data_IF_250713037124
#
_entry.id   IF_250713037124
#
_cell.length_a   1.000
_cell.length_b   1.000
_cell.length_c   1.000
_cell.angle_alpha   90.00
_cell.angle_beta   90.00
_cell.angle_gamma   90.00
#
_symmetry.space_group_name_H-M   'P 1'
#
loop_
_entity.id
_entity.type
_entity.pdbx_description
1 polymer ?
#
# COMPACT_ATOMS: atom_id res chain seq x y z
N UNK A 1 -38.65 -21.48 46.49
CA UNK A 1 -39.71 -21.32 45.47
C UNK A 1 -39.24 -20.22 44.61
N UNK A 2 -39.06 -20.52 43.22
CA UNK A 2 -39.35 -20.70 42.41
C UNK A 2 -40.24 -19.99 42.03
N UNK A 3 -40.56 -18.80 40.82
CA UNK A 3 -39.61 -19.22 39.57
C UNK A 3 -40.09 -18.46 38.66
N UNK A 4 -39.70 -17.33 37.72
CA UNK A 4 -40.18 -16.96 36.34
C UNK A 4 -39.01 -16.51 35.50
N UNK A 5 -38.22 -18.14 35.20
CA UNK A 5 -37.20 -17.93 33.80
C UNK A 5 -37.88 -17.11 32.85
N UNK A 6 -37.59 -16.77 31.36
CA UNK A 6 -38.44 -16.13 30.38
C UNK A 6 -38.78 -17.20 29.38
N UNK A 7 -39.41 -16.66 28.58
CA UNK A 7 -38.23 -16.84 27.12
C UNK A 7 -38.37 -15.32 26.31
N UNK A 8 -37.17 -14.76 26.27
CA UNK A 8 -36.95 -14.11 25.05
C UNK A 8 -36.04 -14.54 24.77
N UNK A 9 -35.97 -15.73 23.23
CA UNK A 9 -35.40 -16.66 23.11
C UNK A 9 -36.24 -17.29 21.80
N UNK A 10 -36.37 -16.02 21.25
CA UNK A 10 -36.33 -16.32 19.16
C UNK A 10 -35.91 -15.15 18.42
N UNK A 11 -35.33 -14.44 18.80
CA UNK A 11 -34.55 -13.17 18.02
C UNK A 11 -33.20 -13.86 17.41
N UNK A 12 -33.44 -14.61 16.26
CA UNK A 12 -32.33 -14.32 15.12
C UNK A 12 -32.34 -13.56 14.46
N UNK A 13 -31.00 -13.01 14.56
CA UNK A 13 -30.66 -11.85 13.97
C UNK A 13 -29.58 -12.40 12.81
N UNK A 14 -29.20 -13.51 12.60
CA UNK A 14 -28.67 -14.15 11.34
C UNK A 14 -29.73 -14.89 10.70
N UNK A 15 -30.54 -14.48 9.92
CA UNK A 15 -31.17 -15.00 8.70
C UNK A 15 -30.55 -15.18 7.17
N UNK A 16 -29.67 -16.06 6.86
CA UNK A 16 -28.45 -15.88 6.04
C UNK A 16 -29.43 -15.70 4.21
N UNK A 17 -29.71 -14.43 4.13
CA UNK A 17 -29.95 -13.83 2.85
C UNK A 17 -28.76 -13.34 2.10
N UNK A 18 -28.38 -14.91 1.29
CA UNK A 18 -26.78 -14.47 0.59
C UNK A 18 -27.32 -13.73 -0.49
N UNK A 19 -27.18 -12.24 -0.16
CA UNK A 19 -26.61 -11.60 -1.44
C UNK A 19 -24.84 -10.84 -0.45
N UNK A 20 -24.33 -11.76 -1.13
CA UNK A 20 -23.07 -10.93 -0.77
C UNK A 20 -23.03 -10.01 -1.96
N UNK A 21 -22.53 -8.39 -0.93
CA UNK A 21 -23.02 -7.49 -1.99
C UNK A 21 -21.23 -7.47 -1.96
N UNK A 22 -20.50 -7.96 -3.34
CA UNK A 22 -19.12 -7.92 -3.84
C UNK A 22 -18.26 -7.06 -3.70
N UNK A 23 -19.09 -5.76 -3.86
CA UNK A 23 -18.93 -4.02 -3.54
C UNK A 23 -17.84 -3.81 -1.84
N UNK A 24 -18.28 -4.25 -0.69
CA UNK A 24 -17.57 -4.36 0.29
C UNK A 24 -16.77 -4.80 0.58
N UNK A 25 -16.11 -6.13 0.12
CA UNK A 25 -14.88 -6.55 -0.07
C UNK A 25 -13.70 -5.32 -0.54
N UNK A 26 -13.11 -4.37 0.10
CA UNK A 26 -12.07 -3.71 -0.58
C UNK A 26 -10.81 -4.84 -1.22
N UNK A 27 -10.61 -4.45 -2.75
CA UNK A 27 -9.93 -5.30 -3.55
C UNK A 27 -8.30 -5.89 -2.49
N UNK A 28 -8.24 -7.03 -2.58
CA UNK A 28 -7.22 -7.79 -2.71
C UNK A 28 -5.94 -6.87 -3.31
N UNK A 29 -5.26 -6.08 -2.42
CA UNK A 29 -3.92 -5.01 -2.80
C UNK A 29 -2.69 -6.24 -3.25
N UNK A 30 -3.07 -6.85 -4.19
CA UNK A 30 -1.26 -7.33 -4.72
C UNK A 30 -0.36 -6.28 -4.52
N UNK A 31 0.95 -6.68 -4.39
CA UNK A 31 1.87 -6.03 -4.51
C UNK A 31 2.60 -5.12 -5.39
N UNK A 32 2.11 -5.44 -6.75
CA UNK A 32 2.22 -4.84 -7.81
C UNK A 32 0.94 -3.71 -8.00
N UNK A 33 -0.10 -3.52 -7.37
CA UNK A 33 -1.20 -2.28 -7.33
C UNK A 33 -0.09 -1.13 -7.68
N UNK A 34 -0.33 -0.09 -8.41
CA UNK A 34 0.52 0.84 -9.45
C UNK A 34 -0.19 2.16 -8.42
N UNK A 35 0.15 2.35 -7.33
CA UNK A 35 0.29 3.25 -6.02
C UNK A 35 1.01 3.59 -5.37
N UNK A 36 2.21 2.81 -5.76
CA UNK A 36 3.57 3.34 -4.80
C UNK A 36 3.98 4.65 -5.18
N UNK A 37 3.44 5.82 -4.23
CA UNK A 37 4.59 7.00 -4.33
C UNK A 37 5.96 7.25 -3.98
N UNK A 38 6.91 7.77 -5.19
CA UNK A 38 7.68 8.22 -4.35
C UNK A 38 8.68 7.56 -5.15
N UNK A 39 9.18 6.46 -4.54
CA UNK A 39 10.53 5.67 -3.80
C UNK A 39 10.53 4.01 -4.07
N UNK A 40 9.21 3.95 -3.83
CA UNK A 40 8.63 2.10 -4.54
C UNK A 40 8.38 2.00 -5.76
N UNK A 41 8.37 3.15 -6.09
CA UNK A 41 7.91 2.39 -8.06
C UNK A 41 9.01 2.57 -9.07
N UNK A 42 10.25 3.74 -8.04
CA UNK A 42 11.57 3.47 -8.71
C UNK A 42 12.37 2.14 -8.72
N UNK A 43 12.44 1.04 -7.60
CA UNK A 43 12.37 -0.19 -7.80
C UNK A 43 11.77 -1.25 -8.17
N UNK A 44 10.71 -0.76 -8.10
CA UNK A 44 9.06 -1.82 -8.84
C UNK A 44 9.58 -1.54 -10.33
N UNK A 45 10.22 -0.89 -11.16
CA UNK A 45 10.94 -1.02 -11.81
C UNK A 45 12.25 -1.80 -12.23
N UNK A 46 12.81 -1.84 -11.33
CA UNK A 46 13.71 -2.40 -11.47
C UNK A 46 14.58 -4.21 -11.82
N UNK A 47 12.90 -4.52 -11.38
CA UNK A 47 12.81 -5.99 -10.93
C UNK A 47 12.07 -6.35 -12.32
N UNK A 48 11.61 -5.66 -12.98
CA UNK A 48 10.53 -6.06 -14.30
C UNK A 48 11.78 -6.75 -15.50
N UNK A 49 11.57 -8.28 -15.51
CA UNK A 49 11.41 -8.74 -16.60
C UNK A 49 11.08 -7.88 -17.46
N UNK A 50 11.94 -7.60 -19.18
CA UNK A 50 12.15 -6.83 -19.90
C UNK A 50 10.52 -6.61 -20.58
N UNK A 51 9.72 -5.40 -20.20
CA UNK A 51 8.68 -5.13 -20.39
C UNK A 51 7.96 -5.56 -21.85
N UNK A 52 7.06 -6.68 -22.07
CA UNK A 52 6.79 -7.04 -23.43
C UNK A 52 6.15 -6.26 -23.94
N UNK A 53 6.67 -5.24 -24.84
CA UNK A 53 5.81 -4.12 -25.74
C UNK A 53 4.79 -5.07 -26.71
N UNK A 54 3.69 -4.69 -26.79
CA UNK A 54 2.61 -5.80 -27.87
C UNK A 54 2.90 -5.27 -29.25
N UNK A 55 2.83 -5.97 -30.09
CA UNK A 55 3.08 -5.76 -31.81
C UNK A 55 2.34 -4.46 -32.37
N UNK A 56 1.20 -4.76 -31.66
CA UNK A 56 -0.06 -3.17 -31.72
C UNK A 56 0.81 -2.18 -31.38
N UNK A 57 1.01 -1.90 -29.80
CA UNK A 57 1.77 -0.86 -29.37
C UNK A 57 2.49 -0.71 -30.35
N UNK A 58 3.86 -1.40 -30.94
CA UNK A 58 4.25 -1.26 -31.24
C UNK A 58 4.80 -0.45 -32.65
N UNK A 59 3.68 -1.06 -33.45
CA UNK A 59 3.31 -0.23 -34.69
C UNK A 59 3.00 0.86 -34.71
N UNK A 60 1.82 1.06 -33.36
CA UNK A 60 1.27 2.17 -33.47
C UNK A 60 2.21 3.59 -33.02
N UNK A 61 3.55 3.17 -32.18
CA UNK A 61 4.69 3.97 -31.75
C UNK A 61 5.36 4.06 -33.06
N UNK A 62 5.24 3.66 -34.39
CA UNK A 62 6.29 4.04 -35.23
C UNK A 62 5.53 4.57 -36.64
N UNK A 63 4.03 4.66 -36.39
CA UNK A 63 3.14 5.68 -37.27
C UNK A 63 3.55 6.85 -36.31
N UNK A 64 3.65 6.94 -35.27
CA UNK A 64 3.68 7.97 -34.15
C UNK A 64 5.27 8.41 -34.79
N UNK A 65 6.01 7.89 -35.38
CA UNK A 65 7.73 8.48 -35.38
C UNK A 65 8.01 8.56 -34.17
N UNK A 66 7.96 7.84 -33.06
CA UNK A 66 8.70 7.16 -32.31
C UNK A 66 9.70 6.00 -32.19
N UNK A 67 9.38 5.16 -33.02
CA UNK A 67 10.12 3.92 -32.99
C UNK A 67 10.51 4.21 -34.86
N UNK A 68 11.32 3.47 -35.49
CA UNK A 68 12.02 3.48 -36.98
C UNK A 68 11.09 1.95 -37.45
N UNK A 69 10.99 1.53 -38.65
CA UNK A 69 10.25 0.64 -39.22
C UNK A 69 11.35 -0.74 -38.66
N UNK A 70 12.84 -0.13 -38.07
CA UNK A 70 13.54 -1.34 -38.38
C UNK A 70 13.94 -1.11 -36.58
N UNK A 71 13.58 -0.64 -35.95
CA UNK A 71 13.70 -1.16 -34.42
C UNK A 71 12.19 -2.32 -34.00
N UNK A 72 11.14 -2.56 -35.06
CA UNK A 72 10.10 -3.46 -35.24
C UNK A 72 10.45 -4.51 -35.41
N UNK A 73 11.61 -4.68 -36.87
CA UNK A 73 11.87 -6.30 -37.28
C UNK A 73 12.69 -6.97 -37.00
N UNK A 74 13.59 -6.31 -35.63
CA UNK A 74 14.60 -7.07 -35.40
C UNK A 74 13.80 -8.14 -34.10
N UNK A 75 13.36 -9.28 -34.20
CA UNK A 75 12.72 -10.47 -34.05
C UNK A 75 13.04 -10.77 -32.14
N UNK A 76 12.01 -10.61 -31.23
CA UNK A 76 11.92 -11.61 -30.08
C UNK A 76 13.31 -11.63 -29.20
N UNK A 77 13.94 -10.43 -28.50
CA UNK A 77 14.10 -10.58 -27.22
C UNK A 77 14.94 -9.43 -26.65
N UNK A 78 15.09 -8.27 -27.69
CA UNK A 78 15.68 -7.03 -27.12
C UNK A 78 14.83 -6.01 -27.61
N UNK A 79 14.45 -5.03 -26.78
CA UNK A 79 13.70 -3.85 -26.55
C UNK A 79 15.29 -3.36 -27.82
N UNK A 80 14.40 -2.29 -28.84
CA UNK A 80 15.42 -1.63 -29.46
C UNK A 80 15.68 -0.31 -28.39
N UNK A 81 17.19 0.47 -28.29
CA UNK A 81 17.37 1.24 -27.64
C UNK A 81 16.35 2.56 -27.29
N UNK A 82 15.72 3.13 -27.95
CA UNK A 82 14.46 3.74 -28.33
C UNK A 82 13.03 3.72 -27.43
N UNK A 83 13.14 2.24 -27.74
CA UNK A 83 11.77 2.06 -26.32
C UNK A 83 12.47 1.66 -24.99
N UNK A 84 13.45 1.39 -25.08
CA UNK A 84 14.00 1.52 -23.50
C UNK A 84 14.18 2.59 -23.54
N UNK A 85 14.73 3.75 -24.01
CA UNK A 85 15.03 5.48 -24.01
C UNK A 85 13.24 5.56 -22.99
N UNK A 86 12.58 5.30 -24.36
CA UNK A 86 10.80 5.99 -23.84
C UNK A 86 10.47 5.51 -22.97
N UNK A 87 10.65 4.31 -22.35
CA UNK A 87 10.11 3.44 -21.37
C UNK A 87 10.83 4.22 -19.94
N UNK A 88 12.00 4.14 -20.10
CA UNK A 88 13.12 5.21 -18.60
C UNK A 88 12.68 6.41 -18.98
N UNK A 89 11.62 6.75 -19.65
CA UNK A 89 11.46 8.16 -19.26
C UNK A 89 10.56 8.51 -18.04
N UNK A 90 10.61 9.00 -17.10
CA UNK A 90 9.61 9.31 -16.20
C UNK A 90 8.52 9.94 -16.41
N UNK A 91 7.14 9.36 -16.67
CA UNK A 91 6.10 10.00 -16.81
C UNK A 91 5.96 11.67 -16.20
N UNK A 92 6.64 11.60 -15.03
CA UNK A 92 6.13 12.89 -14.59
C UNK A 92 7.65 13.24 -13.31
N UNK A 93 7.71 14.43 -14.04
CA UNK A 93 8.96 15.23 -13.25
C UNK A 93 8.52 16.19 -11.96
N UNK A 94 8.93 15.84 -10.48
CA UNK A 94 8.19 16.79 -9.72
C UNK A 94 9.07 17.80 -9.60
N UNK A 95 7.88 18.81 -9.20
CA UNK A 95 8.36 20.39 -9.40
C UNK A 95 9.48 20.68 -8.37
N UNK A 96 10.85 21.19 -8.42
CA UNK A 96 11.22 21.52 -7.03
C UNK A 96 10.99 22.09 -5.70
N UNK A 97 10.14 22.91 -6.15
CA UNK A 97 9.05 23.70 -5.14
C UNK A 97 8.19 22.95 -4.10
N UNK A 98 7.86 21.55 -4.43
CA UNK A 98 7.05 20.07 -3.84
C UNK A 98 8.32 19.51 -3.01
N UNK A 99 9.55 19.54 -3.26
CA UNK A 99 10.67 18.82 -2.91
C UNK A 99 11.14 19.66 -1.72
N UNK A 100 11.06 20.99 -1.62
CA UNK A 100 11.41 21.54 -0.35
C UNK A 100 10.99 21.45 0.80
N UNK A 101 11.84 20.79 1.34
CA UNK A 101 11.70 20.52 2.81
C UNK A 101 12.29 21.51 4.14
N UNK A 102 12.56 23.33 3.50
CA UNK A 102 12.96 23.65 4.41
C UNK A 102 11.70 24.55 5.10
N UNK A 103 10.77 24.34 4.66
CA UNK A 103 9.50 25.10 5.55
C UNK A 103 9.14 24.63 7.18
N UNK A 104 8.41 24.98 7.88
CA UNK A 104 8.18 23.79 8.91
C UNK A 104 6.89 22.98 8.57
N UNK A 105 6.95 22.20 9.41
CA UNK A 105 5.82 21.02 8.99
C UNK A 105 4.41 21.22 8.64
N UNK A 106 3.41 22.38 9.68
CA UNK A 106 1.96 22.37 8.89
C UNK A 106 2.39 23.17 7.69
N UNK A 107 3.31 23.04 6.70
CA UNK A 107 2.99 23.68 5.73
C UNK A 107 3.27 22.72 4.79
N UNK A 108 2.84 21.38 5.31
CA UNK A 108 3.09 20.46 3.80
C UNK A 108 2.00 19.68 4.15
N UNK A 109 1.00 19.11 3.12
CA UNK A 109 -0.03 17.89 3.43
C UNK A 109 0.86 16.46 3.33
N UNK A 110 0.31 15.89 4.27
CA UNK A 110 1.36 14.76 4.78
C UNK A 110 0.00 14.12 4.89
N UNK A 111 0.09 12.51 3.75
CA UNK A 111 -0.37 11.38 3.41
C UNK A 111 -0.27 10.41 4.79
N UNK A 112 -2.04 10.55 5.15
CA UNK A 112 -2.10 9.86 6.32
C UNK A 112 -2.82 9.02 6.71
N UNK A 113 -3.16 7.77 7.22
CA UNK A 113 -4.21 6.55 7.33
C UNK A 113 -4.73 6.42 8.65
N UNK A 114 -5.99 6.42 8.95
CA UNK A 114 -7.21 6.61 10.01
C UNK A 114 -7.09 4.76 10.57
N UNK A 115 -6.99 4.67 11.25
CA UNK A 115 -7.05 2.88 11.99
C UNK A 115 -6.80 2.23 11.11
N UNK A 116 -5.46 1.99 11.01
CA UNK A 116 -4.56 1.85 10.03
C UNK A 116 -4.60 -0.02 9.54
N UNK A 117 -4.78 -0.19 10.97
CA UNK A 117 -4.60 -2.17 11.10
C UNK A 117 -6.23 -2.80 10.61
N UNK A 118 -6.85 -2.04 10.18
CA UNK A 118 -8.36 -2.37 10.15
C UNK A 118 -8.00 -3.40 8.27
N UNK A 119 -8.41 -4.40 8.36
CA UNK A 119 -8.59 -4.98 6.54
C UNK A 119 -10.06 -4.87 6.07
N UNK A 120 -10.85 -4.67 6.81
CA UNK A 120 -12.19 -4.29 6.64
C UNK A 120 -13.24 -3.53 7.30
N UNK A 121 -14.63 -3.67 7.19
CA UNK A 121 -15.01 -2.51 8.08
C UNK A 121 -15.38 -2.56 9.42
N UNK A 122 -15.49 -1.31 10.01
CA UNK A 122 -15.36 -0.83 10.95
C UNK A 122 -15.70 -1.20 12.49
N UNK A 123 -16.65 -2.35 11.96
CA UNK A 123 -17.45 -2.54 13.13
C UNK A 123 -17.37 -4.25 13.38
N UNK A 124 -16.95 -5.18 12.27
CA UNK A 124 -16.77 -6.12 12.50
C UNK A 124 -15.75 -6.20 11.28
N UNK A 125 -14.32 -7.45 11.61
CA UNK A 125 -13.35 -7.73 10.61
C UNK A 125 -12.45 -8.07 11.39
N UNK A 126 -11.11 -8.31 10.34
CA UNK A 126 -9.80 -8.67 10.88
C UNK A 126 -8.78 -7.47 11.05
N UNK A 127 -7.74 -7.38 11.91
CA UNK A 127 -7.52 -6.45 11.93
C UNK A 127 -6.01 -6.97 11.56
N UNK A 128 -4.86 -6.57 10.55
CA UNK A 128 -3.51 -6.81 10.73
C UNK A 128 -2.63 -6.17 10.46
N UNK A 129 -1.18 -6.51 10.87
CA UNK A 129 -0.25 -5.49 11.20
C UNK A 129 0.87 -5.92 9.51
N UNK A 130 -0.17 -6.03 8.86
CA UNK A 130 0.27 -5.57 7.25
C UNK A 130 -0.11 -4.83 6.71
N UNK A 131 -1.20 -4.49 7.50
CA UNK A 131 -1.73 -3.42 6.84
C UNK A 131 -1.18 -1.33 7.30
N UNK A 132 -0.15 -1.87 7.96
CA UNK A 132 0.82 -1.03 8.12
C UNK A 132 1.92 -0.93 7.18
N UNK A 133 2.15 -2.14 7.06
CA UNK A 133 3.41 -1.96 6.12
C UNK A 133 2.98 -1.99 4.48
N UNK A 134 1.58 -1.92 3.91
CA UNK A 134 1.03 -1.40 2.86
C UNK A 134 0.76 -0.18 2.95
N UNK A 135 0.30 0.43 4.28
CA UNK A 135 0.18 2.42 3.96
C UNK A 135 1.23 3.32 3.63
N UNK A 136 2.39 2.45 4.67
CA UNK A 136 3.78 3.19 4.65
C UNK A 136 4.26 2.94 3.07
N UNK A 137 4.24 2.03 2.37
CA UNK A 137 4.89 1.05 1.48
C UNK A 137 4.56 2.51 0.38
N UNK A 138 2.64 2.51 0.17
CA UNK A 138 1.91 3.30 -0.66
C UNK A 138 2.14 5.39 -0.32
N UNK A 139 3.18 5.30 1.04
CA UNK A 139 3.45 6.75 0.38
C UNK A 139 2.84 7.43 2.11
N UNK A 140 2.41 6.51 2.43
CA UNK A 140 1.96 7.35 3.86
C UNK A 140 2.46 7.36 4.76
N UNK A 141 2.48 9.23 5.77
CA UNK A 141 3.67 8.85 7.05
C UNK A 141 3.00 9.30 7.76
N UNK A 142 1.84 9.25 8.25
CA UNK A 142 1.03 9.37 9.30
C UNK A 142 0.06 7.97 9.57
N UNK A 143 0.43 7.32 10.35
CA UNK A 143 -0.59 6.16 10.87
C UNK A 143 -0.86 6.44 12.59
N UNK A 144 -2.46 5.28 12.80
CA UNK A 144 -2.86 5.51 13.94
C UNK A 144 -2.89 4.06 13.96
N UNK A 145 -2.25 3.40 15.51
CA UNK A 145 -2.09 2.56 16.37
C UNK A 145 -3.57 2.88 17.68
N UNK A 146 -4.24 1.87 17.80
CA UNK A 146 -5.53 2.05 18.85
C UNK A 146 -4.64 1.09 20.25
N UNK A 147 -4.04 1.40 20.94
CA UNK A 147 -3.30 0.37 21.83
C UNK A 147 -4.58 0.32 22.85
N UNK A 148 -4.56 -0.92 23.31
CA UNK A 148 -5.76 -1.50 24.37
C UNK A 148 -5.10 -2.33 25.29
N UNK A 149 -5.72 -2.79 26.37
CA UNK A 149 -4.99 -3.75 27.44
C UNK A 149 -5.61 -5.16 26.88
N UNK A 150 -4.96 -6.05 27.10
CA UNK A 150 -4.67 -7.33 27.17
C UNK A 150 -5.12 -8.26 27.86
N UNK A 151 -6.06 -8.54 28.36
CA UNK A 151 -6.80 -9.53 29.76
C UNK A 151 -6.10 -10.71 29.33
N UNK A 152 -5.64 -11.52 28.09
CA UNK A 152 -5.21 -12.48 27.81
C UNK A 152 -3.84 -12.56 28.26
N UNK A 153 -2.76 -11.55 27.95
CA UNK A 153 -1.46 -11.42 28.24
C UNK A 153 -1.79 -9.88 28.83
N UNK A 154 -1.27 -9.60 29.99
CA UNK A 154 -1.00 -8.12 30.38
C UNK A 154 0.37 -7.73 30.03
N UNK A 155 1.12 -8.58 29.85
CA UNK A 155 2.76 -8.02 29.34
C UNK A 155 2.52 -7.52 27.85
N UNK A 156 1.74 -7.97 26.95
CA UNK A 156 1.68 -7.39 25.67
C UNK A 156 0.45 -7.03 25.05
N UNK A 157 0.08 -5.22 24.80
CA UNK A 157 -1.07 -4.96 24.86
C UNK A 157 -1.42 -5.67 23.02
N UNK A 158 -2.65 -4.86 23.17
CA UNK A 158 -3.12 -5.19 21.63
C UNK A 158 -3.86 -4.27 20.89
N UNK A 159 -3.71 -4.39 19.59
CA UNK A 159 -4.45 -3.13 18.55
C UNK A 159 -5.74 -3.94 18.31
N UNK A 160 -6.54 -3.04 18.19
CA UNK A 160 -7.83 -3.54 18.05
C UNK A 160 -8.79 -2.39 18.11
N UNK A 161 -10.29 -2.10 17.62
CA UNK A 161 -11.16 -1.36 17.56
C UNK A 161 -12.05 -1.25 19.00
N UNK A 162 -11.77 -0.33 19.60
CA UNK A 162 -12.36 -0.45 20.87
C UNK A 162 -14.09 -1.01 21.01
N UNK A 163 -14.53 -1.76 21.63
CA UNK A 163 -16.08 -2.02 21.78
C UNK A 163 -16.60 -2.98 20.49
N UNK A 164 -15.79 -3.28 19.69
CA UNK A 164 -16.74 -3.89 18.57
C UNK A 164 -16.18 -5.08 18.29
N UNK A 165 -16.43 -5.93 17.10
CA UNK A 165 -16.38 -6.98 16.75
C UNK A 165 -15.07 -7.16 15.85
N UNK A 166 -13.90 -6.58 15.78
CA UNK A 166 -13.13 -6.30 15.03
C UNK A 166 -11.88 -7.19 16.10
N UNK A 167 -11.55 -8.19 15.35
CA UNK A 167 -10.05 -9.27 16.02
C UNK A 167 -9.00 -8.02 16.23
N UNK A 168 -8.09 -8.46 17.20
CA UNK A 168 -7.06 -7.69 17.38
C UNK A 168 -5.73 -8.66 17.31
N UNK A 169 -4.70 -7.71 17.17
CA UNK A 169 -3.17 -8.14 16.94
C UNK A 169 -2.35 -7.64 18.22
N UNK A 170 -1.00 -8.40 18.43
CA UNK A 170 -0.08 -7.71 19.15
C UNK A 170 0.20 -6.63 18.91
N UNK A 171 0.56 -5.82 19.79
CA UNK A 171 1.61 -4.49 19.76
C UNK A 171 2.61 -4.10 19.33
N UNK A 172 3.51 -5.30 19.59
CA UNK A 172 4.51 -5.56 19.17
C UNK A 172 4.79 -6.11 17.73
N UNK A 173 3.93 -6.84 17.33
CA UNK A 173 3.93 -7.34 15.95
C UNK A 173 3.77 -6.20 15.34
N UNK A 174 3.02 -5.19 15.34
CA UNK A 174 2.76 -4.03 14.57
C UNK A 174 4.14 -2.70 14.70
N UNK A 175 4.41 -2.90 15.37
CA UNK A 175 5.63 -2.06 16.14
C UNK A 175 7.00 -2.92 14.98
N UNK A 176 7.20 -3.85 15.07
CA UNK A 176 7.83 -4.49 14.05
C UNK A 176 7.77 -4.41 12.90
N UNK A 177 6.44 -4.83 12.41
CA UNK A 177 6.10 -4.47 10.76
C UNK A 177 6.70 -2.46 10.54
N UNK A 178 6.47 -2.00 11.57
CA UNK A 178 6.76 -0.43 11.73
C UNK A 178 8.15 -0.54 11.02
N UNK A 179 9.33 -0.74 12.07
CA UNK A 179 10.19 -1.06 11.83
C UNK A 179 11.55 -1.83 10.88
N UNK A 180 10.06 -2.80 10.35
CA UNK A 180 11.04 -3.57 9.17
C UNK A 180 10.31 -2.55 7.89
N UNK A 181 9.79 -2.16 7.54
CA UNK A 181 9.64 -0.88 6.64
C UNK A 181 10.48 0.15 6.71
N UNK A 182 10.66 1.05 7.80
CA UNK A 182 11.48 2.14 8.32
C UNK A 182 13.25 1.18 7.86
N UNK A 183 13.61 0.39 8.09
CA UNK A 183 15.16 -0.05 8.07
C UNK A 183 15.32 -0.76 6.13
N UNK A 184 13.98 -0.81 5.55
CA UNK A 184 13.95 -1.05 4.01
C UNK A 184 14.11 0.09 3.27
N UNK A 185 13.34 1.64 4.03
CA UNK A 185 13.50 2.56 3.21
C UNK A 185 14.80 3.70 3.52
N UNK A 186 15.71 3.47 4.74
CA UNK A 186 16.71 3.47 4.82
C UNK A 186 18.14 3.05 4.27
N UNK A 187 17.72 1.44 3.63
CA UNK A 187 18.62 0.64 2.83
C UNK A 187 18.69 1.77 1.37
N UNK A 188 17.35 1.45 0.90
CA UNK A 188 16.66 2.16 -0.14
C UNK A 188 17.43 3.93 -0.49
N UNK A 189 17.30 4.63 0.87
CA UNK A 189 17.80 5.47 0.52
C UNK A 189 19.84 5.76 0.60
N UNK A 190 20.44 4.84 1.05
CA UNK A 190 21.59 4.81 1.02
C UNK A 190 22.35 4.52 -0.18
N UNK A 191 21.41 3.45 -1.00
CA UNK A 191 21.64 3.02 -2.67
C UNK A 191 21.35 4.39 -3.26
N UNK A 192 20.40 5.37 -3.20
CA UNK A 192 20.32 6.19 -4.01
C UNK A 192 20.69 7.75 -3.41
N UNK A 193 21.92 8.19 -3.31
CA UNK A 193 22.73 9.23 -3.24
C UNK A 193 21.98 10.42 -3.79
N UNK A 194 21.00 10.66 -4.54
CA UNK A 194 20.72 11.21 -5.35
C UNK A 194 19.59 12.30 -4.92
N UNK A 195 18.98 11.49 -3.73
CA UNK A 195 17.80 12.13 -2.76
C UNK A 195 18.66 12.61 -1.52
N UNK A 196 19.44 12.44 -1.08
CA UNK A 196 19.37 12.55 0.06
C UNK A 196 20.87 14.01 0.16
N UNK A 197 20.81 14.98 -1.02
CA UNK A 197 21.29 16.08 -0.61
C UNK A 197 20.97 17.44 0.51
N UNK A 198 19.93 17.37 1.14
CA UNK A 198 18.97 18.27 1.80
C UNK A 198 18.92 18.30 3.17
N UNK A 199 19.16 16.82 4.06
CA UNK A 199 19.49 16.71 5.04
C UNK A 199 21.10 17.71 5.46
N UNK A 200 21.04 18.68 6.19
CA UNK A 200 21.94 19.74 6.82
C UNK A 200 21.56 20.57 8.00
#
# INVERSE_FOLDING_TARGET
MADMSSPMANLKPFSNSATEDDDDKGDEFRVDSVGRGGRYNRHALQDEEPLRVSHALQSFLVKQGVLSEDDVSSGVHDQCQALRDMLSKTSFAVPDQLQDRSHPLPEYFISSSHNTYLMAHQLYGTSSAKAYETALRMGSRCVEIDAWDNANDPDEPKVTHGYTFVSHIPFRAVCETIRHVFDEDLDLAADDPSGASSTS
#
